data_IF_173578859526
#
_entry.id   IF_173578859526
#
_cell.length_a   1.000
_cell.length_b   1.000
_cell.length_c   1.000
_cell.angle_alpha   90.00
_cell.angle_beta   90.00
_cell.angle_gamma   90.00
#
_symmetry.space_group_name_H-M   'P 1'
#
loop_
_entity.id
_entity.type
_entity.pdbx_description
1 polymer ?
#
# COMPACT_ATOMS: atom_id res chain seq x y z
N UNK A 1 -12.21 -2.32 26.14
CA UNK A 1 -11.61 -1.46 25.70
C UNK A 1 -10.80 -2.08 24.32
N UNK A 2 -10.25 -4.09 24.83
CA UNK A 2 -9.27 -4.23 23.66
C UNK A 2 -9.91 -4.70 21.92
N UNK A 3 -11.09 -5.00 21.94
CA UNK A 3 -11.75 -5.38 20.82
C UNK A 3 -11.73 -4.62 19.85
N UNK A 4 -11.92 -3.35 20.08
CA UNK A 4 -11.60 -2.45 18.77
C UNK A 4 -10.15 -2.25 17.91
N UNK A 5 -9.25 -2.61 18.96
CA UNK A 5 -7.60 -2.49 18.91
C UNK A 5 -7.46 -3.33 17.84
N UNK A 6 -7.85 -4.91 18.47
CA UNK A 6 -7.48 -6.46 17.55
C UNK A 6 -8.17 -5.56 16.27
N UNK A 7 -8.99 -5.33 15.75
CA UNK A 7 -10.00 -5.21 14.99
C UNK A 7 -8.81 -4.46 13.50
N UNK A 8 -8.55 -3.34 14.68
CA UNK A 8 -7.65 -1.92 13.93
C UNK A 8 -6.30 -2.77 13.54
N UNK A 9 -5.45 -3.62 14.28
CA UNK A 9 -4.83 -4.09 13.88
C UNK A 9 -4.57 -5.47 12.92
N UNK A 10 -5.47 -6.32 12.75
CA UNK A 10 -5.84 -6.58 11.61
C UNK A 10 -6.17 -6.19 10.29
N UNK A 11 -6.92 -5.27 10.23
CA UNK A 11 -7.06 -4.60 9.27
C UNK A 11 -5.85 -3.91 8.58
N UNK A 12 -4.89 -3.24 9.22
CA UNK A 12 -3.97 -2.49 9.06
C UNK A 12 -2.33 -3.62 8.60
N UNK A 13 -2.62 -5.20 9.53
CA UNK A 13 -1.66 -6.23 8.89
C UNK A 13 -2.67 -6.42 7.47
N UNK A 14 -3.46 -6.60 7.22
CA UNK A 14 -4.15 -7.11 6.02
C UNK A 14 -4.13 -6.33 4.80
N UNK A 15 -4.15 -4.95 5.05
CA UNK A 15 -3.65 -3.99 3.98
C UNK A 15 -2.09 -3.71 3.84
N UNK A 16 -1.14 -3.77 5.01
CA UNK A 16 -0.11 -4.17 4.37
C UNK A 16 0.29 -4.96 3.50
N UNK A 17 -0.17 -6.03 4.15
CA UNK A 17 -0.32 -7.28 2.88
C UNK A 17 -0.64 -7.31 1.82
N UNK A 18 -1.81 -6.58 1.84
CA UNK A 18 -2.13 -5.39 0.12
C UNK A 18 -1.33 -4.96 -0.56
N UNK A 19 -0.30 -4.17 -0.26
CA UNK A 19 0.27 -3.08 -0.60
C UNK A 19 1.46 -4.10 -0.90
N UNK A 20 1.71 -4.88 0.14
CA UNK A 20 3.38 -5.66 -0.48
C UNK A 20 3.28 -6.50 -1.79
N UNK A 21 1.72 -6.99 -1.60
CA UNK A 21 1.36 -7.97 -2.82
C UNK A 21 1.32 -7.35 -4.03
N UNK A 22 1.04 -6.11 -3.85
CA UNK A 22 1.01 -4.86 -5.42
C UNK A 22 2.71 -4.45 -5.57
N UNK A 23 3.50 -4.18 -5.02
CA UNK A 23 4.54 -4.03 -5.09
C UNK A 23 5.34 -5.08 -5.75
N UNK A 24 5.31 -6.60 -5.37
CA UNK A 24 5.68 -7.63 -5.91
C UNK A 24 5.13 -7.72 -7.12
N UNK A 25 3.86 -7.58 -7.25
CA UNK A 25 3.21 -7.48 -9.04
C UNK A 25 4.13 -6.43 -9.89
N UNK A 26 4.14 -5.38 -9.31
CA UNK A 26 5.39 -3.95 -9.79
C UNK A 26 6.84 -4.80 -10.49
N UNK A 27 6.75 -5.36 -9.19
CA UNK A 27 8.57 -5.81 -9.67
C UNK A 27 8.40 -7.14 -10.52
N UNK A 28 7.20 -7.65 -10.61
CA UNK A 28 7.53 -8.73 -11.77
C UNK A 28 7.44 -8.55 -13.08
N UNK A 29 6.32 -7.22 -13.15
CA UNK A 29 5.99 -6.40 -14.28
C UNK A 29 7.35 -5.91 -14.40
N UNK A 30 7.97 -5.06 -13.85
CA UNK A 30 9.34 -4.30 -14.36
C UNK A 30 10.42 -5.88 -14.94
N UNK A 31 10.70 -6.99 -14.37
CA UNK A 31 10.96 -8.43 -15.01
C UNK A 31 10.67 -8.48 -16.31
N UNK A 32 9.75 -8.59 -16.21
CA UNK A 32 8.55 -9.20 -17.39
C UNK A 32 9.23 -8.46 -18.95
N UNK A 33 8.48 -6.57 -18.63
CA UNK A 33 8.91 -6.04 -19.51
C UNK A 33 10.14 -5.21 -19.60
N UNK A 34 11.23 -5.66 -18.87
CA UNK A 34 12.82 -5.31 -18.94
C UNK A 34 12.82 -3.98 -18.75
N UNK A 35 12.15 -3.29 -17.93
CA UNK A 35 11.62 -1.60 -17.65
C UNK A 35 12.99 -1.62 -16.19
N UNK A 36 14.10 -1.49 -16.38
CA UNK A 36 14.62 -0.78 -15.38
C UNK A 36 14.60 0.26 -14.65
N UNK A 37 14.32 -0.01 -13.34
CA UNK A 37 14.98 1.34 -12.76
C UNK A 37 15.70 2.29 -12.85
N UNK A 38 15.48 3.99 -13.18
CA UNK A 38 14.40 4.56 -12.06
C UNK A 38 13.39 4.51 -13.51
N UNK A 39 13.47 4.15 -14.68
CA UNK A 39 12.32 4.41 -15.49
C UNK A 39 11.12 3.94 -15.42
N UNK A 40 9.92 4.52 -15.60
CA UNK A 40 8.83 4.39 -15.42
C UNK A 40 7.56 4.14 -16.54
N UNK A 41 8.12 4.34 -17.28
CA UNK A 41 7.92 4.99 -19.24
C UNK A 41 8.60 3.02 -19.61
N UNK A 42 7.57 2.66 -20.40
CA UNK A 42 7.68 1.30 -21.21
C UNK A 42 6.26 0.85 -22.09
N UNK A 43 6.49 -0.48 -21.43
CA UNK A 43 4.97 -0.62 -22.01
C UNK A 43 3.84 -0.50 -21.56
N UNK A 44 2.49 -0.06 -22.26
CA UNK A 44 1.85 0.52 -21.58
C UNK A 44 0.79 -0.17 -20.69
N UNK A 45 0.76 -1.65 -20.47
CA UNK A 45 0.57 -2.66 -19.41
C UNK A 45 1.41 -2.42 -18.13
N UNK A 46 2.56 -2.30 -18.33
CA UNK A 46 3.46 -1.74 -16.94
C UNK A 46 2.99 -0.70 -16.48
N UNK A 47 2.80 0.74 -17.06
CA UNK A 47 2.26 1.90 -16.33
C UNK A 47 1.00 1.67 -15.75
N UNK A 48 0.11 1.17 -16.87
CA UNK A 48 -1.47 0.69 -15.41
C UNK A 48 -1.06 0.22 -14.56
N UNK A 49 0.00 -1.25 -14.34
CA UNK A 49 -0.06 -1.37 -12.76
C UNK A 49 1.10 -0.76 -11.87
N UNK A 50 1.90 0.13 -12.64
CA UNK A 50 2.44 1.08 -11.63
C UNK A 50 1.64 2.07 -11.65
N UNK A 51 0.72 2.94 -12.19
CA UNK A 51 0.14 3.90 -11.82
C UNK A 51 -1.26 2.93 -10.68
N UNK A 52 -1.64 1.75 -10.98
CA UNK A 52 -2.76 1.79 -10.08
C UNK A 52 -2.36 1.26 -8.65
N UNK A 53 -0.83 0.62 -8.54
CA UNK A 53 0.10 0.89 -7.75
C UNK A 53 0.29 1.89 -6.75
N UNK A 54 0.55 3.13 -7.44
CA UNK A 54 1.00 4.58 -6.91
C UNK A 54 -0.86 5.10 -6.38
N UNK A 55 -1.78 5.18 -6.91
CA UNK A 55 -3.05 5.43 -6.57
C UNK A 55 -3.37 4.89 -5.36
N UNK A 56 -3.27 3.42 -5.06
CA UNK A 56 -3.06 2.50 -4.06
C UNK A 56 -2.67 2.82 -3.34
N UNK A 57 -1.29 3.59 -2.98
CA UNK A 57 -0.35 3.73 -2.02
C UNK A 57 -0.86 4.96 -1.62
N UNK A 58 -0.90 6.14 -2.30
CA UNK A 58 -1.30 7.52 -2.25
C UNK A 58 -2.79 7.74 -1.63
N UNK A 59 -3.54 6.71 -1.82
CA UNK A 59 -5.05 6.43 -1.01
C UNK A 59 -4.69 5.82 0.46
N UNK A 60 -3.54 4.52 0.50
CA UNK A 60 -3.63 4.04 1.43
C UNK A 60 -2.97 4.83 2.87
N UNK A 61 -1.82 5.45 2.31
CA UNK A 61 -1.22 6.61 3.22
C UNK A 61 -1.83 7.51 3.98
N UNK A 62 -3.13 7.88 3.32
CA UNK A 62 -4.11 8.96 3.68
C UNK A 62 -5.08 7.94 5.35
N UNK A 63 -5.23 6.38 5.22
CA UNK A 63 -5.70 5.91 5.73
C UNK A 63 -5.17 4.85 7.06
N UNK A 64 -3.52 4.40 6.55
CA UNK A 64 -3.07 3.68 7.21
C UNK A 64 -2.22 4.11 8.15
N UNK A 65 -1.67 5.87 8.08
CA UNK A 65 -0.99 6.37 9.12
C UNK A 65 -0.98 7.97 8.86
N UNK A 66 -1.45 8.52 10.08
CA UNK A 66 -1.78 8.59 11.27
C UNK A 66 -3.39 8.01 11.64
N UNK A 67 -3.93 8.43 10.96
CA UNK A 67 -5.71 9.33 11.66
C UNK A 67 -6.44 8.58 12.82
N UNK A 68 -6.01 6.77 12.18
CA UNK A 68 -6.93 5.69 13.57
C UNK A 68 -5.75 5.07 14.64
N UNK A 69 -4.59 5.09 14.08
CA UNK A 69 -3.92 4.85 15.57
C UNK A 69 -2.99 5.69 16.25
N UNK A 70 -2.90 6.75 15.86
CA UNK A 70 -2.62 7.98 16.61
C UNK A 70 -3.60 8.47 17.49
N UNK A 71 -4.51 8.29 16.88
CA UNK A 71 -5.88 9.03 17.39
C UNK A 71 -6.59 8.12 18.27
N UNK A 72 -6.56 6.67 18.30
CA UNK A 72 -7.09 5.77 19.10
C UNK A 72 -5.83 5.75 19.99
N UNK A 73 -4.65 5.88 20.29
CA UNK A 73 -3.42 6.21 21.45
C UNK A 73 -3.72 7.81 21.88
N UNK A 74 -3.73 9.14 21.27
CA UNK A 74 -4.08 10.30 22.23
C UNK A 74 -5.72 10.32 22.62
N UNK A 75 -6.41 9.84 22.16
CA UNK A 75 -7.94 10.02 22.79
C UNK A 75 -8.27 8.89 23.87
N UNK A 76 -6.91 8.23 24.52
CA UNK A 76 -6.73 7.49 25.72
C UNK A 76 -6.02 8.13 26.92
N UNK A 77 -5.10 9.48 26.18
CA UNK A 77 -4.66 10.02 27.19
C UNK A 77 -5.15 11.33 27.74
#
# INVERSE_FOLDING_TARGET
>A
MAGHSVLLAAVSVLSACQQSYFALHVGKARLKYKVTPPAVSGSPEFERIFRAHFCYLSGSCVHICPSPVFLGIFRSS
#
